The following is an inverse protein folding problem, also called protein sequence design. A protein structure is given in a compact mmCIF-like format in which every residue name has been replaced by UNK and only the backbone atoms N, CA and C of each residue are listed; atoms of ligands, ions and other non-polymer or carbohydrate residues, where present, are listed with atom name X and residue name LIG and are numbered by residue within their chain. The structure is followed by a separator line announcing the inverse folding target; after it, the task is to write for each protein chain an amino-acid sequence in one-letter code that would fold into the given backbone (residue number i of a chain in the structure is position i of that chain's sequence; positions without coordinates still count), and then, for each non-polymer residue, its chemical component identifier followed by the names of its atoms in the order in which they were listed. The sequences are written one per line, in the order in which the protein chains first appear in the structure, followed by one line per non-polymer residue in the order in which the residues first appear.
data_IF_907944856241
#
_entry.id   IF_907944856241
#
_cell.length_a   1.000
_cell.length_b   1.000
_cell.length_c   1.000
_cell.angle_alpha   90.00
_cell.angle_beta   90.00
_cell.angle_gamma   90.00
#
_symmetry.space_group_name_H-M   'P 1'
#
loop_
_entity.id
_entity.type
_entity.pdbx_description
1 polymer ?
#
# COMPACT_ATOMS: atom_id res chain seq x y z
N UNK A 1 24.15 -3.21 18.37
CA UNK A 1 24.00 -3.70 16.95
C UNK A 1 23.09 -3.15 15.99
N UNK A 2 22.14 -2.39 15.90
CA UNK A 2 21.42 -1.96 14.40
C UNK A 2 20.90 -3.31 13.76
N UNK A 3 19.86 -4.21 13.72
CA UNK A 3 20.04 -5.31 12.83
C UNK A 3 19.14 -4.64 11.51
N UNK A 4 19.05 -5.31 10.42
CA UNK A 4 18.19 -4.67 9.11
C UNK A 4 16.76 -4.95 9.44
N UNK A 5 16.47 -3.83 9.49
CA UNK A 5 14.79 -3.77 9.91
C UNK A 5 14.05 -3.85 8.51
N UNK A 6 13.12 -5.15 7.93
CA UNK A 6 12.43 -5.02 6.54
C UNK A 6 10.73 -4.83 6.71
N UNK A 7 10.19 -3.85 6.25
CA UNK A 7 8.58 -4.05 6.02
C UNK A 7 8.22 -4.44 4.62
N UNK A 8 7.39 -5.13 4.47
CA UNK A 8 7.13 -5.94 3.23
C UNK A 8 5.42 -5.90 3.13
N UNK A 9 4.77 -4.81 2.51
CA UNK A 9 3.94 -4.81 2.33
C UNK A 9 3.09 -4.20 0.90
N UNK A 10 1.98 -5.25 1.01
CA UNK A 10 1.24 -4.73 -0.90
C UNK A 10 1.10 -3.20 -1.18
N UNK A 11 1.04 -3.11 -2.46
CA UNK A 11 1.11 -1.46 -2.45
C UNK A 11 -0.72 -1.13 -2.34
N UNK A 12 -0.68 -0.34 -1.90
CA UNK A 12 -2.75 0.21 -1.38
C UNK A 12 -2.93 1.25 -1.42
N UNK A 13 -3.92 1.69 -2.40
CA UNK A 13 -4.67 3.08 -2.46
C UNK A 13 -4.70 3.94 -1.60
N UNK A 14 -4.35 4.96 -1.71
CA UNK A 14 -3.79 5.77 -0.19
C UNK A 14 -3.83 5.72 0.99
N UNK A 15 -3.14 4.47 1.37
CA UNK A 15 -2.71 4.02 2.68
C UNK A 15 -3.11 4.80 3.89
N UNK A 16 -3.74 4.43 4.70
CA UNK A 16 -3.87 4.72 6.27
C UNK A 16 -2.86 5.18 7.15
N UNK A 17 -3.03 5.20 8.39
CA UNK A 17 -1.92 6.12 8.88
C UNK A 17 -0.75 4.74 9.73
N UNK A 18 -1.97 3.95 10.32
CA UNK A 18 -1.22 2.75 10.58
C UNK A 18 -0.18 1.81 9.85
N UNK A 19 -0.34 2.15 8.29
CA UNK A 19 0.81 2.08 7.49
C UNK A 19 2.31 2.77 7.66
N UNK A 20 2.05 3.83 7.38
CA UNK A 20 3.05 4.89 7.93
C UNK A 20 4.16 4.39 8.89
N UNK A 21 3.03 4.58 10.39
CA UNK A 21 4.22 4.46 11.83
C UNK A 21 5.14 3.32 12.18
N UNK A 22 4.49 1.82 11.15
CA UNK A 22 5.32 0.71 11.21
C UNK A 22 6.99 1.27 10.08
N UNK A 23 6.73 2.18 9.45
CA UNK A 23 8.17 2.49 8.55
C UNK A 23 8.71 3.06 9.59
N UNK A 24 8.66 3.23 10.19
CA UNK A 24 9.11 5.40 11.26
C UNK A 24 10.75 4.18 12.35
N UNK A 25 11.06 3.39 11.97
CA UNK A 25 12.26 2.65 12.31
C UNK A 25 12.35 1.43 11.25
N UNK A 26 11.94 1.84 10.04
CA UNK A 26 12.45 0.38 8.76
C UNK A 26 13.47 1.03 8.12
N UNK A 27 14.46 0.22 7.72
CA UNK A 27 15.24 0.57 6.72
C UNK A 27 15.34 0.30 5.42
N UNK A 28 14.02 -0.38 5.16
CA UNK A 28 13.43 -0.90 4.10
C UNK A 28 12.30 -0.82 3.63
N UNK A 29 10.85 -0.09 2.62
CA UNK A 29 10.16 -0.56 1.86
C UNK A 29 9.88 -2.02 1.24
N UNK A 30 9.61 -3.10 0.86
CA UNK A 30 8.99 -3.95 -0.06
C UNK A 30 7.83 -4.31 -0.34
N UNK A 31 7.67 -3.59 -1.44
CA UNK A 31 6.59 -3.62 -2.62
C UNK A 31 6.06 -5.16 -2.45
N UNK A 32 5.03 -5.74 -2.01
CA UNK A 32 4.43 -7.19 -2.56
C UNK A 32 3.86 -6.87 -4.16
N UNK A 33 3.83 -6.51 -4.39
CA UNK A 33 3.30 -6.18 -5.73
C UNK A 33 2.96 -7.37 -6.75
N UNK A 34 3.97 -8.35 -6.85
CA UNK A 34 3.83 -9.87 -7.38
C UNK A 34 2.62 -10.41 -7.01
N UNK A 35 1.97 -10.33 -6.04
CA UNK A 35 1.27 -11.64 -5.38
C UNK A 35 -0.24 -10.78 -5.89
N UNK A 36 -1.20 -11.86 -5.71
CA UNK A 36 -2.70 -11.87 -6.19
C UNK A 36 -3.29 -10.57 -6.39
N UNK A 37 -4.17 -9.82 -6.72
CA UNK A 37 -4.89 -8.87 -7.03
C UNK A 37 -6.16 -9.04 -5.97
N UNK A 38 -6.50 -8.37 -4.97
CA UNK A 38 -7.84 -8.73 -4.76
C UNK A 38 -9.14 -7.53 -4.94
N UNK A 39 -9.89 -7.77 -5.28
CA UNK A 39 -11.02 -6.69 -6.13
C UNK A 39 -11.80 -6.24 -4.63
N UNK A 40 -11.72 -5.05 -4.66
CA UNK A 40 -12.38 -4.10 -3.29
C UNK A 40 -11.63 -4.25 -2.58
N UNK A 41 -10.02 -4.75 -2.43
CA UNK A 41 -9.37 -4.78 -1.63
C UNK A 41 -8.88 -2.73 -1.55
N UNK A 42 -8.18 -3.04 -0.44
CA UNK A 42 -6.88 -1.47 0.01
C UNK A 42 -6.02 -1.41 -1.25
N UNK A 43 -6.08 -2.52 -2.37
CA UNK A 43 -5.13 -2.14 -3.52
C UNK A 43 -6.11 -0.97 -4.14
N UNK A 44 -7.32 -1.07 -4.34
CA UNK A 44 -7.81 -0.25 -5.21
C UNK A 44 -8.84 0.49 -4.85
N UNK A 45 -9.07 0.36 -3.69
CA UNK A 45 -10.09 1.78 -2.74
C UNK A 45 -9.72 2.02 -1.78
N UNK A 46 -10.07 3.15 -1.20
CA UNK A 46 -9.89 3.50 0.02
C UNK A 46 -11.40 4.28 0.33
N UNK A 47 -11.36 4.95 1.71
CA UNK A 47 -12.93 6.11 2.09
C UNK A 47 -11.90 7.20 2.61
N UNK A 48 -12.29 8.60 2.40
CA UNK A 48 -12.30 9.52 2.96
C UNK A 48 -13.54 10.14 3.51
N UNK A 49 -13.33 10.78 5.07
CA UNK A 49 -14.12 11.78 5.79
C UNK A 49 -14.99 12.61 5.55
N UNK A 50 -15.55 12.09 4.46
CA UNK A 50 -16.78 13.66 3.45
C UNK A 50 -17.83 14.15 5.09
N UNK A 51 -18.11 15.02 4.44
CA UNK A 51 -19.39 16.14 4.95
C UNK A 51 -20.34 15.06 5.75
N UNK A 52 -20.60 14.28 4.98
CA UNK A 52 -22.30 13.27 5.15
C UNK A 52 -21.82 12.00 6.00
N UNK A 53 -20.05 11.95 6.20
CA UNK A 53 -19.99 10.40 6.44
C UNK A 53 -18.66 10.12 5.80
N UNK A 54 -18.24 8.71 5.54
CA UNK A 54 -17.03 8.21 4.73
C UNK A 54 -17.93 8.49 3.17
N UNK A 55 -16.80 8.45 2.29
CA UNK A 55 -17.23 8.54 0.83
C UNK A 55 -16.00 7.53 0.37
N UNK A 56 -16.09 6.04 -0.47
CA UNK A 56 -15.75 5.62 -0.91
C UNK A 56 -15.22 6.11 -1.93
N UNK A 57 -13.56 6.05 -2.84
CA UNK A 57 -12.95 6.69 -3.77
C UNK A 57 -12.62 5.04 -4.27
N UNK A 58 -12.86 4.74 -5.27
CA UNK A 58 -12.84 3.19 -6.23
C UNK A 58 -12.13 3.57 -7.54
N UNK A 59 -10.52 2.87 -7.57
CA UNK A 59 -9.94 2.91 -9.07
C UNK A 59 -10.60 1.87 -9.97
N UNK A 60 -11.19 2.02 -10.98
CA UNK A 60 -11.89 1.13 -11.52
C UNK A 60 -10.95 0.08 -12.32
N UNK A 61 -10.84 -0.93 -12.49
CA UNK A 61 -9.98 -2.30 -12.64
C UNK A 61 -10.47 -3.25 -14.37
N UNK A 62 -9.79 -3.44 -14.86
CA UNK A 62 -9.57 -4.19 -15.62
C UNK A 62 -9.88 -5.78 -14.94
N UNK A 63 -10.94 -6.81 -15.07
CA UNK A 63 -10.85 -7.29 -14.11
C UNK A 63 -10.44 -8.72 -14.80
N UNK A 64 -9.87 -9.86 -14.21
CA UNK A 64 -8.75 -10.72 -14.72
C UNK A 64 -8.97 -11.91 -13.27
N UNK A 65 -9.30 -12.85 -13.02
CA UNK A 65 -9.04 -14.62 -12.53
C UNK A 65 -7.63 -14.19 -11.96
N UNK A 66 -7.46 -14.20 -10.95
CA UNK A 66 -6.20 -14.75 -10.64
C UNK A 66 -4.86 -13.67 -11.40
N UNK A 67 -5.10 -12.59 -11.45
CA UNK A 67 -3.92 -11.73 -11.73
C UNK A 67 -3.51 -11.01 -10.70
N UNK A 68 -1.67 -10.68 -10.96
CA UNK A 68 -0.94 -9.47 -9.73
C UNK A 68 -1.53 -8.58 -10.02
N UNK A 69 -1.01 -7.91 -8.68
CA UNK A 69 -1.39 -6.61 -8.90
C UNK A 69 -0.37 -6.17 -9.95
N UNK A 70 0.91 -6.24 -9.76
CA UNK A 70 1.63 -5.56 -11.07
C UNK A 70 0.72 -5.79 -12.67
N UNK A 71 0.56 -6.57 -12.70
CA UNK A 71 -0.68 -6.98 -14.33
C UNK A 71 -1.63 -6.03 -14.20
N UNK A 72 -2.70 -5.88 -12.88
CA UNK A 72 -3.80 -5.06 -12.89
C UNK A 72 -3.78 -3.94 -13.49
N UNK A 73 -4.25 -3.77 -14.46
CA UNK A 73 -4.83 -3.04 -15.47
C UNK A 73 -5.68 -1.73 -14.69
N UNK A 74 -5.59 -0.24 -14.61
CA UNK A 74 -6.75 0.42 -14.68
C UNK A 74 -7.62 0.93 -15.59
N UNK A 75 -9.23 0.62 -15.68
CA UNK A 75 -10.27 0.52 -16.91
C UNK A 75 -10.44 2.15 -17.16
N UNK A 76 -11.02 2.45 -18.11
CA UNK A 76 -10.75 3.85 -18.59
C UNK A 76 -12.14 4.83 -17.88
N UNK A 77 -11.91 6.00 -17.75
CA UNK A 77 -13.20 6.57 -17.40
C UNK A 77 -12.15 7.85 -16.25
N UNK A 78 -13.72 8.79 -15.60
CA UNK A 78 -13.07 9.90 -15.09
C UNK A 78 -13.14 9.75 -13.87
N UNK A 79 -12.31 8.77 -13.06
CA UNK A 79 -12.19 8.07 -11.93
C UNK A 79 -11.63 9.11 -11.01
N UNK A 80 -10.00 9.31 -11.97
CA UNK A 80 -9.17 10.41 -11.50
C UNK A 80 -9.80 11.75 -11.09
N UNK A 81 -10.49 12.68 -11.96
CA UNK A 81 -10.53 13.56 -11.42
C UNK A 81 -12.19 13.74 -10.94
N UNK A 82 -12.88 12.43 -10.42
CA UNK A 82 -14.04 12.94 -9.15
C UNK A 82 -13.20 12.48 -8.49
N UNK A 83 -12.29 11.58 -7.79
CA UNK A 83 -11.34 11.64 -6.90
C UNK A 83 -10.64 12.55 -6.42
N UNK A 84 -10.08 13.58 -7.24
CA UNK A 84 -9.22 14.64 -6.89
C UNK A 84 -10.28 15.50 -6.46
N UNK A 85 -11.07 15.36 -7.10
CA UNK A 85 -12.78 16.88 -6.92
C UNK A 85 -12.67 16.38 -4.97
N UNK A 86 -13.16 15.29 -5.07
CA UNK A 86 -13.74 14.43 -3.46
C UNK A 86 -12.80 15.20 -2.66
N UNK A 87 -11.53 14.95 -2.79
CA UNK A 87 -10.07 15.35 -2.02
C UNK A 87 -10.09 16.54 -2.14
N UNK A 88 -10.40 17.40 -3.16
CA UNK A 88 -9.90 19.07 -2.87
C UNK A 88 -11.30 19.37 -1.75
N UNK A 89 -12.22 18.79 -2.48
CA UNK A 89 -13.46 19.26 -1.26
C UNK A 89 -13.30 19.04 0.09
N UNK A 90 -12.87 17.85 0.41
CA UNK A 90 -12.80 17.33 1.86
C UNK A 90 -11.71 18.24 2.40
N UNK A 91 -10.58 18.23 1.98
CA UNK A 91 -9.50 19.27 2.74
C UNK A 91 -9.45 20.13 2.14
N UNK A 92 -10.27 20.66 1.63
CA UNK A 92 -10.00 22.15 1.62
C UNK A 92 -9.33 22.99 2.28
N UNK A 93 -9.84 23.02 3.67
CA UNK A 93 -9.40 23.33 4.77
C UNK A 93 -9.06 23.01 5.98
N UNK A 94 -7.99 21.63 5.63
CA UNK A 94 -7.14 20.60 6.28
C UNK A 94 -5.74 21.68 6.56
N UNK A 95 -5.02 21.84 8.08
CA UNK A 95 -4.42 22.86 8.23
C UNK A 95 -3.07 22.69 7.23
N UNK A 96 -2.63 21.01 6.70
CA UNK A 96 -1.52 21.20 5.73
C UNK A 96 -2.04 20.37 4.21
N UNK A 97 -3.03 21.07 4.21
CA UNK A 97 -3.34 20.96 2.46
C UNK A 97 -2.86 21.77 1.77
N UNK A 98 -2.64 23.32 1.94
CA UNK A 98 -1.72 23.63 0.84
C UNK A 98 -0.24 23.30 0.49
N UNK A 99 0.49 22.35 1.59
CA UNK A 99 1.69 21.95 1.33
C UNK A 99 1.39 20.67 0.67
N UNK A 100 0.81 19.90 0.67
CA UNK A 100 0.44 18.63 -0.56
C UNK A 100 -0.21 18.54 -1.06
N UNK A 101 -1.20 19.74 -1.69
CA UNK A 101 -2.42 19.50 -2.62
C UNK A 101 -1.80 19.61 -4.06
N UNK A 102 -1.20 20.14 -3.99
CA UNK A 102 -0.06 19.96 -5.87
C UNK A 102 0.32 18.86 -6.16
N UNK A 103 1.32 18.36 -5.19
CA UNK A 103 1.96 16.84 -4.96
C UNK A 103 0.96 15.70 -5.71
N UNK A 104 -0.61 15.99 -4.44
CA UNK A 104 -1.46 14.77 -5.16
C UNK A 104 -2.08 15.41 -6.39
N UNK A 105 -2.73 16.43 -6.88
CA UNK A 105 -2.95 16.75 -8.20
C UNK A 105 -1.86 16.14 -9.16
N UNK A 106 -0.76 16.65 -8.82
CA UNK A 106 0.44 16.12 -10.16
C UNK A 106 -0.21 14.28 -10.32
N UNK A 107 -0.37 13.99 -9.52
CA UNK A 107 -0.57 12.04 -9.81
C UNK A 107 -1.67 12.37 -10.18
N UNK A 108 -3.25 12.61 -10.22
CA UNK A 108 -4.16 12.62 -10.58
C UNK A 108 -4.60 13.45 -11.81
N UNK A 109 -3.28 13.83 -12.30
CA UNK A 109 -3.39 14.48 -13.53
C UNK A 109 -2.67 13.94 -14.06
N UNK A 110 -1.81 12.55 -14.13
CA UNK A 110 -1.16 11.84 -14.61
C UNK A 110 -2.31 10.68 -15.39
N UNK A 111 -2.10 10.02 -16.60
CA UNK A 111 -2.25 9.11 -16.64
C UNK A 111 -1.80 7.56 -16.24
N UNK A 112 -2.13 6.95 -15.93
CA UNK A 112 -1.82 5.67 -15.06
C UNK A 112 -3.02 4.31 -15.85
N UNK A 113 -1.73 3.44 -16.39
CA UNK A 113 -1.83 2.08 -16.71
C UNK A 113 -2.25 1.07 -16.52
N UNK A 114 -1.43 0.83 -14.78
CA UNK A 114 -1.25 -0.22 -13.93
C UNK A 114 -1.48 0.73 -12.79
N UNK A 115 -2.22 -0.38 -12.13
CA UNK A 115 -2.82 -0.10 -10.43
C UNK A 115 -1.41 -0.11 -9.90
N UNK A 116 -0.66 -0.76 -9.85
CA UNK A 116 0.98 -0.77 -8.84
C UNK A 116 1.43 0.24 -9.21
N UNK A 117 1.68 1.09 -10.57
CA UNK A 117 2.44 2.24 -10.24
C UNK A 117 1.41 3.33 -9.85
N UNK A 118 0.02 3.54 -10.09
CA UNK A 118 -0.63 4.68 -9.31
C UNK A 118 -0.33 4.62 -7.83
N UNK A 119 -0.58 3.40 -7.21
CA UNK A 119 -0.24 3.12 -5.56
C UNK A 119 1.35 3.42 -5.26
N UNK A 120 1.98 3.24 -5.86
CA UNK A 120 3.62 3.81 -5.44
C UNK A 120 3.88 5.20 -5.97
N UNK A 121 3.06 5.99 -6.51
CA UNK A 121 3.46 7.22 -6.88
C UNK A 121 2.73 8.45 -5.33
N UNK A 122 1.07 7.69 -5.50
CA UNK A 122 0.93 8.44 -4.49
C UNK A 122 1.64 7.76 -2.78
N UNK A 123 1.80 6.65 -2.62
CA UNK A 123 2.86 6.11 -1.65
C UNK A 123 4.03 7.24 -1.72
N UNK A 124 4.74 7.51 -2.53
CA UNK A 124 6.00 8.48 -2.62
C UNK A 124 5.53 9.50 -2.01
N UNK A 125 4.17 10.18 -2.64
CA UNK A 125 4.20 12.02 -2.06
C UNK A 125 3.60 11.47 -0.81
N UNK A 126 3.34 10.39 -0.34
CA UNK A 126 2.70 10.54 1.34
C UNK A 126 4.25 10.25 2.23
N UNK A 127 4.91 9.30 1.63
CA UNK A 127 6.24 9.28 2.36
C UNK A 127 7.00 10.12 2.16
N UNK A 128 7.07 11.35 1.32
CA UNK A 128 7.48 12.89 1.63
C UNK A 128 6.57 13.85 2.48
N UNK A 129 5.32 13.77 2.31
CA UNK A 129 4.63 14.29 2.85
C UNK A 129 4.99 13.79 4.87
N UNK A 130 5.49 12.65 5.18
CA UNK A 130 5.55 12.32 6.52
C UNK A 130 7.10 12.42 6.89
N UNK A 131 7.59 12.81 6.22
CA UNK A 131 9.46 12.88 6.33
C UNK A 131 10.18 11.91 6.25
N UNK A 132 9.50 10.40 5.64
CA UNK A 132 9.78 8.93 6.11
C UNK A 132 11.11 8.80 4.66
N UNK A 133 12.53 8.97 4.78
CA UNK A 133 13.21 8.91 3.51
C UNK A 133 13.92 7.22 4.15
N UNK A 134 12.98 6.43 3.00
CA UNK A 134 13.64 4.81 3.43
C UNK A 134 13.93 4.45 1.29
N UNK A 135 14.73 3.70 0.99
CA UNK A 135 14.38 2.69 0.28
C UNK A 135 13.03 1.57 -0.26
N UNK A 136 12.62 1.89 -1.53
CA UNK A 136 11.19 1.19 -1.69
C UNK A 136 11.94 0.60 -3.38
N UNK A 137 11.32 -1.18 -2.77
CA UNK A 137 12.21 -2.26 -3.45
C UNK A 137 10.88 -3.27 -4.18
N UNK A 138 9.93 -3.46 -5.04
CA UNK A 138 9.16 -4.26 -5.80
C UNK A 138 9.78 -5.54 -5.44
N UNK A 139 8.85 -6.37 -5.21
CA UNK A 139 9.21 -7.69 -5.66
C UNK A 139 8.99 -8.51 -6.67
N UNK A 140 8.12 -7.80 -7.76
CA UNK A 140 8.66 -8.13 -8.69
C UNK A 140 10.18 -8.24 -9.44
N UNK A 141 10.84 -7.16 -8.86
CA UNK A 141 12.42 -6.67 -9.32
C UNK A 141 12.98 -7.73 -8.47
N UNK A 142 12.77 -8.33 -7.41
CA UNK A 142 13.63 -9.36 -6.46
C UNK A 142 13.19 -10.30 -6.81
N UNK A 143 11.86 -10.79 -6.92
CA UNK A 143 11.46 -12.50 -7.99
C UNK A 143 11.61 -13.45 -6.81
N UNK A 144 11.34 -13.49 -5.57
CA UNK A 144 11.08 -14.07 -4.11
C UNK A 144 10.97 -15.49 -4.69
N UNK A 145 11.33 -16.57 -4.29
CA UNK A 145 11.03 -17.84 -4.77
C UNK A 145 10.25 -18.21 -2.86
N UNK A 146 9.53 -19.89 -3.05
CA UNK A 146 8.31 -20.08 -2.41
C UNK A 146 7.29 -19.52 -2.15
N UNK A 147 6.11 -19.65 -1.55
CA UNK A 147 5.02 -19.19 -1.05
C UNK A 147 4.69 -18.58 0.66
N UNK A 148 3.34 -17.62 0.44
CA UNK A 148 3.27 -16.72 1.72
C UNK A 148 4.82 -17.13 2.62
N UNK A 149 5.04 -17.33 3.97
CA UNK A 149 6.00 -17.37 5.12
C UNK A 149 7.22 -17.90 4.23
N UNK A 150 7.18 -18.58 3.29
CA UNK A 150 8.58 -19.24 2.91
C UNK A 150 9.28 -17.94 1.56
N UNK A 151 8.42 -17.25 1.15
CA UNK A 151 8.70 -15.86 0.28
C UNK A 151 9.16 -15.16 0.85
N UNK A 152 8.49 -14.56 2.37
CA UNK A 152 9.04 -13.82 3.24
C UNK A 152 10.30 -14.14 3.90
N UNK A 153 10.65 -15.06 4.26
CA UNK A 153 11.73 -15.78 4.67
C UNK A 153 12.70 -15.44 3.68
N UNK A 154 12.50 -16.01 2.26
CA UNK A 154 13.59 -15.62 0.98
C UNK A 154 13.67 -13.83 1.15
N UNK A 155 12.97 -13.14 1.06
CA UNK A 155 13.18 -11.99 0.58
C UNK A 155 13.94 -11.64 2.14
N UNK A 156 14.01 -11.85 3.48
CA UNK A 156 14.81 -11.77 4.45
C UNK A 156 16.07 -11.95 3.85
N UNK A 157 16.28 -13.39 3.81
CA UNK A 157 17.74 -13.29 3.05
C UNK A 157 18.32 -12.40 1.84
N UNK A 158 17.42 -12.37 0.94
CA UNK A 158 18.13 -11.63 0.11
C UNK A 158 18.54 -10.09 0.21
N UNK A 159 17.72 -9.74 1.36
CA UNK A 159 17.99 -8.37 1.77
C UNK A 159 18.56 -8.49 3.02
N UNK A 160 19.34 -9.07 3.32
CA UNK A 160 20.65 -9.27 4.68
C UNK A 160 19.36 -8.85 5.77
N UNK A 161 18.62 -9.01 6.00
CA UNK A 161 17.33 -8.43 6.80
C UNK A 161 17.11 -9.57 8.26
N UNK A 162 17.27 -8.48 9.92
CA UNK A 162 17.36 -9.28 10.66
C UNK A 162 15.89 -9.43 11.48
N UNK A 163 15.13 -8.40 10.89
CA UNK A 163 13.75 -8.19 11.16
C UNK A 163 12.78 -7.88 10.07
N UNK A 164 11.58 -8.51 10.20
CA UNK A 164 10.47 -8.65 9.13
C UNK A 164 9.80 -8.22 10.00
N UNK A 165 8.84 -7.33 9.48
CA UNK A 165 7.32 -6.90 9.81
C UNK A 165 6.84 -6.62 8.46
N UNK A 166 5.47 -7.44 8.50
CA UNK A 166 4.51 -7.73 7.62
C UNK A 166 2.98 -7.06 8.21
N UNK A 167 1.94 -7.38 7.55
CA UNK A 167 0.40 -7.11 8.07
C UNK A 167 0.54 -8.98 8.31
N UNK A 168 0.20 -9.06 9.29
CA UNK A 168 -0.44 -10.13 10.09
C UNK A 168 -2.02 -10.33 9.60
N UNK A 169 -2.66 -11.06 9.05
CA UNK A 169 -4.11 -11.41 9.46
C UNK A 169 -4.48 -11.81 10.96
N UNK A 170 -5.27 -10.73 11.59
CA UNK A 170 -4.84 -10.81 13.15
C UNK A 170 -3.97 -11.66 13.98
N UNK A 171 -3.35 -9.91 14.02
CA UNK A 171 -2.92 -9.76 15.68
C UNK A 171 -2.54 -8.17 16.07
N UNK A 172 -3.48 -7.61 16.80
CA UNK A 172 -2.92 -7.07 17.89
C UNK A 172 -1.40 -7.50 18.19
N UNK A 173 -0.43 -6.18 18.34
CA UNK A 173 1.00 -5.92 18.81
C UNK A 173 1.56 -7.51 19.20
N UNK A 174 1.63 -8.65 18.40
CA UNK A 174 2.70 -9.42 19.31
C UNK A 174 3.96 -9.74 17.85
N UNK A 175 5.29 -9.29 18.27
CA UNK A 175 6.40 -10.07 17.43
C UNK A 175 6.54 -11.52 17.76
N UNK A 176 5.80 -11.55 16.37
CA UNK A 176 5.98 -13.85 16.15
C UNK A 176 7.58 -14.03 15.93
N UNK A 177 7.99 -14.79 17.41
CA UNK A 177 9.31 -15.43 16.63
C UNK A 177 8.28 -16.84 16.06
N UNK A 178 9.20 -17.35 15.16
CA UNK A 178 9.25 -18.24 13.80
C UNK A 178 8.74 -19.43 14.46
N UNK A 179 7.39 -19.94 13.61
CA UNK A 179 6.52 -21.56 14.87
C UNK A 179 5.61 -21.57 13.34
N UNK A 180 5.72 -22.93 13.17
CA UNK A 180 5.22 -23.16 11.77
C UNK A 180 3.71 -23.39 12.12
N UNK A 181 2.68 -22.83 11.00
CA UNK A 181 1.54 -23.31 10.67
C UNK A 181 0.84 -22.49 9.74
N UNK A 182 0.46 -23.40 8.78
CA UNK A 182 -0.67 -23.16 7.40
C UNK A 182 -2.15 -22.78 7.89
N UNK A 183 -2.30 -21.43 6.33
CA UNK A 183 -4.08 -21.06 6.65
C UNK A 183 -4.32 -20.15 5.31
N UNK A 184 -4.75 -21.03 4.50
CA UNK A 184 -5.65 -20.11 3.00
C UNK A 184 -6.77 -19.67 3.76
N UNK A 185 -6.91 -18.31 3.24
CA UNK A 185 -7.63 -17.18 3.86
C UNK A 185 -7.44 -15.83 3.35
N UNK A 186 -8.37 -15.89 2.05
CA UNK A 186 -8.91 -14.21 2.12
C UNK A 186 -9.49 -13.50 2.73
N UNK A 187 -8.98 -12.96 3.62
CA UNK A 187 -9.57 -12.04 4.31
C UNK A 187 -9.01 -10.56 4.65
N UNK A 188 -10.27 -9.60 5.06
CA UNK A 188 -10.17 -7.90 4.49
C UNK A 188 -8.99 -7.42 5.45
N UNK A 189 -7.72 -6.79 4.89
CA UNK A 189 -7.09 -5.77 6.06
C UNK A 189 -8.58 -4.76 6.60
N UNK A 190 -8.63 -4.69 7.54
CA UNK A 190 -9.33 -4.23 8.22
C UNK A 190 -8.25 -3.27 8.77
N UNK A 191 -8.79 -1.66 7.63
CA UNK A 191 -8.43 -0.78 8.39
C UNK A 191 -8.75 -0.01 9.66
N UNK A 192 -8.11 0.17 10.62
CA UNK A 192 -8.30 0.62 11.66
C UNK A 192 -9.05 1.68 11.67
N UNK A 193 -10.26 2.27 12.73
CA UNK A 193 -11.08 3.37 12.83
C UNK A 193 -10.61 4.49 12.91
N UNK A 194 -10.55 5.46 11.71
CA UNK A 194 -10.64 6.66 11.23
C UNK A 194 -10.34 7.85 12.58
#
# INVERSE_FOLDING_TARGET
MGGHVLVAHQPAYLPWPGYFSRLTDAEELVLLDHVQFTERGWQNRNHIRGPAGPVWLTVPVRRRFGQRITDTRIADGTWAGRHWRSLAQTYAHAPYWPEHQDALEAVYGMSWTHLAGLNEALLRVMLDAFGLSLPMVRTSELAPVGRQTDMLIDLCHQRNATRLRVNSPGSSASSTRMGTGTGSGAEDDVMPPP
#
